data_IF_932201533979
#
_entry.id   IF_932201533979
#
_cell.length_a   1.000
_cell.length_b   1.000
_cell.length_c   1.000
_cell.angle_alpha   90.00
_cell.angle_beta   90.00
_cell.angle_gamma   90.00
#
_symmetry.space_group_name_H-M   'P 1'
#
loop_
_entity.id
_entity.type
_entity.pdbx_description
1 polymer ?
#
# COMPACT_ATOMS: atom_id res chain seq x y z
N UNK A 1 1.76 32.31 30.94
CA UNK A 1 2.83 31.76 30.59
C UNK A 1 2.70 30.50 29.81
N UNK A 2 2.83 30.62 28.65
CA UNK A 2 2.65 29.14 27.65
C UNK A 2 3.66 27.70 27.89
N UNK A 3 3.55 27.04 28.80
CA UNK A 3 4.86 26.07 28.71
C UNK A 3 5.30 25.79 27.13
N UNK A 4 6.85 25.41 27.37
CA UNK A 4 7.12 25.72 25.72
C UNK A 4 6.92 24.03 25.08
N UNK A 5 6.54 24.03 23.85
CA UNK A 5 6.11 23.43 23.34
C UNK A 5 7.19 22.20 22.81
N UNK A 6 7.14 20.81 23.82
CA UNK A 6 8.10 19.46 23.79
C UNK A 6 8.32 19.34 22.51
N UNK A 7 9.38 19.51 21.75
CA UNK A 7 9.76 18.74 20.37
C UNK A 7 9.36 17.24 20.24
N UNK A 8 8.85 17.02 18.90
CA UNK A 8 8.02 16.09 18.99
C UNK A 8 9.08 14.49 18.66
N UNK A 9 10.49 15.11 18.25
CA UNK A 9 11.64 14.20 18.74
C UNK A 9 11.85 13.68 20.39
N UNK A 10 10.64 13.77 21.43
CA UNK A 10 10.44 13.33 22.52
C UNK A 10 9.83 12.58 22.86
N UNK A 11 8.68 11.85 21.55
CA UNK A 11 8.12 10.88 21.47
C UNK A 11 8.51 9.31 21.30
N UNK A 12 9.34 8.84 22.72
CA UNK A 12 9.43 7.39 22.45
C UNK A 12 8.29 7.00 22.23
N UNK A 13 8.57 6.19 21.71
CA UNK A 13 7.11 4.76 22.09
C UNK A 13 6.63 4.24 23.43
N UNK A 14 5.92 4.38 23.57
CA UNK A 14 6.01 3.61 24.98
C UNK A 14 5.63 2.47 24.76
N UNK A 15 6.37 1.59 25.34
CA UNK A 15 6.69 0.26 25.43
C UNK A 15 6.02 -0.27 26.49
N UNK A 16 5.45 -1.23 26.27
CA UNK A 16 4.44 -2.04 27.41
C UNK A 16 5.66 -2.27 27.99
N UNK A 17 5.07 -2.24 29.66
CA UNK A 17 6.08 -2.78 30.58
C UNK A 17 6.83 -3.99 30.16
N UNK A 18 7.92 -4.39 31.12
CA UNK A 18 8.20 -6.13 30.31
C UNK A 18 7.31 -6.90 30.56
N UNK A 19 7.75 -7.50 29.24
CA UNK A 19 6.33 -8.45 28.65
C UNK A 19 5.99 -9.48 29.78
N UNK A 20 4.60 -9.60 30.06
CA UNK A 20 4.37 -10.82 31.03
C UNK A 20 4.88 -12.36 29.97
N UNK A 21 5.66 -13.24 30.76
CA UNK A 21 5.58 -14.06 30.22
C UNK A 21 4.55 -15.19 29.39
N UNK A 22 3.62 -14.89 29.86
CA UNK A 22 1.72 -15.43 29.15
C UNK A 22 1.85 -14.78 27.97
N UNK A 23 2.12 -13.74 27.82
CA UNK A 23 2.11 -12.42 26.61
C UNK A 23 3.13 -13.48 25.78
N UNK A 24 4.21 -13.59 26.15
CA UNK A 24 5.63 -14.30 24.87
C UNK A 24 4.86 -15.99 25.03
N UNK A 25 4.20 -16.46 26.02
CA UNK A 25 3.42 -17.97 25.67
C UNK A 25 2.98 -18.01 24.92
N UNK A 26 1.33 -17.09 25.05
CA UNK A 26 0.99 -17.11 24.01
C UNK A 26 1.08 -16.68 22.49
N UNK A 27 1.92 -15.86 22.48
CA UNK A 27 2.48 -15.74 21.37
C UNK A 27 3.25 -16.77 20.13
N UNK A 28 4.10 -17.20 21.22
CA UNK A 28 4.44 -18.46 21.03
C UNK A 28 3.48 -20.03 20.43
N UNK A 29 2.21 -19.55 21.33
CA UNK A 29 1.32 -20.79 21.04
C UNK A 29 0.58 -20.04 19.60
N UNK A 30 0.10 -19.13 19.20
CA UNK A 30 -0.25 -18.53 17.75
C UNK A 30 0.64 -18.70 16.71
N UNK A 31 2.06 -18.41 17.09
CA UNK A 31 2.71 -18.60 15.58
C UNK A 31 2.31 -20.31 15.44
N UNK A 32 2.62 -21.20 16.20
CA UNK A 32 2.99 -22.65 16.39
C UNK A 32 1.36 -23.14 15.60
N UNK A 33 0.07 -22.90 16.01
CA UNK A 33 -0.92 -22.90 15.27
C UNK A 33 -1.24 -22.11 14.02
N UNK A 34 -1.34 -21.05 13.99
CA UNK A 34 -0.68 -20.56 12.57
C UNK A 34 -0.01 -21.56 11.68
N UNK A 35 1.12 -21.32 12.33
CA UNK A 35 2.02 -22.39 11.18
C UNK A 35 1.57 -24.08 10.41
N UNK A 36 1.21 -24.46 11.73
CA UNK A 36 -0.02 -25.99 11.62
C UNK A 36 -0.97 -25.64 10.34
N UNK A 37 -1.90 -24.56 10.54
CA UNK A 37 -3.43 -24.47 9.73
C UNK A 37 -2.61 -24.01 8.70
N UNK A 38 -2.05 -23.14 8.77
CA UNK A 38 -0.79 -22.94 7.36
C UNK A 38 -0.70 -23.94 6.25
N UNK A 39 0.28 -24.84 7.02
CA UNK A 39 0.97 -26.19 6.38
C UNK A 39 -0.61 -27.52 6.08
N UNK A 40 -1.75 -27.06 6.40
CA UNK A 40 -2.85 -27.83 5.80
C UNK A 40 -3.71 -27.02 5.10
N UNK A 41 -3.62 -25.91 4.48
CA UNK A 41 -4.19 -25.23 3.54
C UNK A 41 -3.47 -25.77 1.76
N UNK A 42 -4.22 -26.14 1.19
CA UNK A 42 -3.81 -26.53 -0.08
C UNK A 42 -3.20 -24.95 -0.49
N UNK A 43 -1.67 -24.82 -1.54
CA UNK A 43 -1.31 -23.95 -2.10
C UNK A 43 -2.30 -23.64 -3.10
N UNK A 44 -2.95 -23.65 -3.63
CA UNK A 44 -3.92 -23.75 -4.69
C UNK A 44 -5.15 -22.71 -4.02
N UNK A 45 -5.32 -22.94 -2.73
CA UNK A 45 -6.17 -22.09 -1.87
C UNK A 45 -5.52 -21.15 -1.18
N UNK A 46 -4.42 -21.24 -0.92
CA UNK A 46 -3.77 -20.22 -0.55
C UNK A 46 -3.54 -19.22 -1.68
N UNK A 47 -3.44 -19.05 -2.81
CA UNK A 47 -3.24 -18.77 -3.43
C UNK A 47 -3.96 -17.80 -3.95
N UNK A 48 -5.44 -18.56 -4.34
CA UNK A 48 -7.00 -17.86 -4.37
C UNK A 48 -7.26 -17.08 -3.31
N UNK A 49 -6.95 -17.07 -2.19
CA UNK A 49 -7.16 -16.28 -0.67
C UNK A 49 -6.19 -14.83 -0.82
N UNK A 50 -5.46 -15.30 -1.45
CA UNK A 50 -3.69 -13.86 -1.82
C UNK A 50 -4.56 -13.05 -2.75
N UNK A 51 -4.99 -13.72 -4.11
CA UNK A 51 -5.81 -12.75 -5.06
C UNK A 51 -6.88 -12.26 -3.95
N UNK A 52 -8.25 -12.41 -3.66
CA UNK A 52 -8.94 -12.02 -2.76
C UNK A 52 -9.01 -10.81 -1.90
N UNK A 53 -7.99 -10.88 -0.71
CA UNK A 53 -7.47 -10.24 0.04
C UNK A 53 -6.53 -9.29 -0.71
N UNK A 54 -5.65 -9.58 -2.06
CA UNK A 54 -4.97 -8.30 -2.38
C UNK A 54 -6.38 -7.35 -2.91
N UNK A 55 -7.63 -7.37 -3.05
CA UNK A 55 -8.70 -6.91 -3.69
C UNK A 55 -9.39 -6.24 -2.90
N UNK A 56 -9.25 -6.63 -1.67
CA UNK A 56 -10.01 -6.30 -0.24
C UNK A 56 -9.20 -5.04 0.25
N UNK A 57 -7.61 -5.10 0.21
CA UNK A 57 -6.99 -4.27 1.06
C UNK A 57 -6.80 -3.08 -0.06
N UNK A 58 -6.57 -3.44 -1.36
CA UNK A 58 -6.70 -2.08 -2.71
C UNK A 58 -8.07 -1.19 -2.32
N UNK A 59 -9.88 -2.44 -2.30
CA UNK A 59 -11.15 -1.22 -1.54
C UNK A 59 -10.29 -0.44 -0.74
N UNK A 60 -9.98 -0.67 0.75
CA UNK A 60 -9.63 -0.30 1.82
C UNK A 60 -8.93 0.89 1.33
N UNK A 61 -8.16 0.81 0.73
CA UNK A 61 -6.53 1.55 0.25
C UNK A 61 -7.33 2.85 -0.26
N UNK A 62 -8.09 2.20 -0.98
CA UNK A 62 -9.06 3.60 -2.06
C UNK A 62 -9.82 4.00 -0.97
N UNK A 63 -10.41 3.45 -0.29
CA UNK A 63 -11.60 4.39 0.68
C UNK A 63 -10.92 5.47 2.01
N UNK A 64 -9.58 4.73 2.22
CA UNK A 64 -8.85 6.35 2.97
C UNK A 64 -8.43 7.06 2.41
N UNK A 65 -8.44 7.10 0.81
CA UNK A 65 -8.12 7.97 -0.17
C UNK A 65 -8.77 9.18 -0.54
N UNK A 66 -10.51 8.68 -0.18
CA UNK A 66 -11.53 9.05 -0.83
C UNK A 66 -12.05 8.66 -2.14
N UNK A 67 -11.36 7.51 -2.64
CA UNK A 67 -11.24 6.87 -3.96
C UNK A 67 -12.53 5.74 -3.49
N UNK A 68 -13.80 6.41 -4.19
CA UNK A 68 -15.05 5.10 -4.23
C UNK A 68 -14.72 4.00 -5.48
N UNK A 69 -14.22 2.99 -4.96
CA UNK A 69 -13.98 2.13 -6.71
C UNK A 69 -14.76 0.99 -5.68
N UNK A 70 -16.05 0.00 -6.26
CA UNK A 70 -15.98 -0.70 -5.94
C UNK A 70 -15.82 -2.08 -5.98
N UNK A 71 -15.42 -2.83 -5.66
CA UNK A 71 -14.65 -4.46 -5.62
C UNK A 71 -15.45 -5.11 -6.64
N UNK A 72 -16.12 -4.25 -7.39
CA UNK A 72 -16.87 -5.37 -8.68
C UNK A 72 -16.34 -4.59 -10.06
N UNK A 73 -15.49 -3.51 -9.86
CA UNK A 73 -14.85 -2.90 -10.30
C UNK A 73 -13.27 -3.29 -10.35
N UNK A 74 -13.03 -3.26 -9.15
CA UNK A 74 -11.25 -3.30 -8.85
C UNK A 74 -11.28 -4.92 -9.74
N UNK A 75 -12.06 -6.02 -9.63
CA UNK A 75 -12.63 -7.20 -10.58
C UNK A 75 -12.37 -7.09 -11.83
N UNK A 76 -13.20 -6.44 -12.39
CA UNK A 76 -13.16 -5.94 -13.78
C UNK A 76 -11.81 -5.42 -14.21
N UNK A 77 -10.72 -4.73 -13.49
CA UNK A 77 -9.60 -4.03 -13.83
C UNK A 77 -7.99 -5.54 -14.00
N UNK A 78 -8.78 -6.03 -12.92
CA UNK A 78 -8.11 -7.49 -12.97
C UNK A 78 -7.83 -8.14 -14.46
N UNK A 79 -9.20 -8.26 -15.01
CA UNK A 79 -9.19 -8.76 -16.09
C UNK A 79 -9.16 -7.88 -17.70
N UNK A 80 -8.93 -6.73 -17.28
CA UNK A 80 -8.51 -6.04 -18.15
C UNK A 80 -10.10 -5.01 -18.80
N UNK A 81 -11.15 -5.15 -18.24
CA UNK A 81 -12.42 -4.88 -18.49
C UNK A 81 -12.26 -3.54 -17.74
N UNK A 82 -12.31 -2.24 -18.35
CA UNK A 82 -12.13 -1.26 -17.94
C UNK A 82 -13.19 -0.45 -18.88
N UNK A 83 -14.04 0.93 -17.50
CA UNK A 83 -14.86 1.71 -17.85
C UNK A 83 -14.84 2.78 -18.92
N UNK A 84 -15.90 2.89 -19.82
CA UNK A 84 -15.76 3.85 -20.99
C UNK A 84 -15.32 5.17 -20.78
N UNK A 85 -16.20 5.20 -19.06
CA UNK A 85 -16.04 6.57 -18.01
C UNK A 85 -14.95 6.88 -17.74
N UNK A 86 -13.93 8.27 -18.37
CA UNK A 86 -12.74 8.23 -17.65
C UNK A 86 -12.22 8.25 -16.41
N UNK A 87 -13.07 8.97 -15.40
CA UNK A 87 -12.78 9.16 -13.54
C UNK A 87 -12.79 7.96 -13.49
N UNK A 88 -13.66 6.80 -13.76
CA UNK A 88 -13.49 5.48 -13.42
C UNK A 88 -12.60 4.41 -13.75
N UNK A 89 -12.03 4.57 -14.95
CA UNK A 89 -11.59 4.36 -15.78
C UNK A 89 -10.19 4.27 -14.83
N UNK A 90 -9.35 5.33 -14.40
CA UNK A 90 -8.33 6.08 -13.87
C UNK A 90 -8.14 5.23 -12.65
N UNK A 91 -9.27 5.65 -11.37
CA UNK A 91 -9.48 4.65 -10.58
C UNK A 91 -9.12 3.07 -10.92
N UNK A 92 -9.90 2.08 -11.85
CA UNK A 92 -9.94 0.88 -11.90
C UNK A 92 -8.26 0.50 -12.76
N UNK A 93 -7.36 1.50 -13.21
CA UNK A 93 -5.83 0.99 -13.56
C UNK A 93 -4.92 1.89 -12.26
N UNK A 94 -5.54 2.55 -11.56
CA UNK A 94 -4.83 2.87 -10.41
C UNK A 94 -4.84 1.50 -9.30
N UNK A 95 -5.83 0.74 -9.28
CA UNK A 95 -6.26 -0.39 -8.09
C UNK A 95 -5.49 -1.54 -9.32
N UNK A 96 -5.14 -1.94 -10.24
CA UNK A 96 -4.59 -2.86 -11.04
C UNK A 96 -3.35 -2.83 -10.94
N UNK A 97 -3.08 -1.36 -11.16
CA UNK A 97 -1.40 -1.24 -10.79
C UNK A 97 -0.64 -1.25 -9.26
N UNK A 98 -1.99 -1.18 -8.33
CA UNK A 98 -1.55 -1.68 -6.71
C UNK A 98 -1.71 -2.57 -6.41
N UNK A 99 -2.52 -3.79 -7.18
CA UNK A 99 -2.56 -5.29 -7.06
C UNK A 99 -1.22 -5.69 -7.75
N UNK A 100 -0.83 -5.53 -8.96
CA UNK A 100 -0.03 -5.79 -9.30
C UNK A 100 1.38 -5.48 -8.65
N UNK A 101 1.87 -4.56 -8.06
CA UNK A 101 2.64 -4.18 -7.79
C UNK A 101 2.77 -5.31 -5.84
N UNK A 102 2.31 -4.82 -5.50
CA UNK A 102 1.64 -6.46 -4.11
C UNK A 102 1.85 -7.42 -4.69
N UNK A 103 1.31 -7.98 -5.64
CA UNK A 103 1.91 -9.41 -6.32
C UNK A 103 3.43 -9.12 -6.80
N UNK A 104 4.48 -8.48 -7.12
CA UNK A 104 5.58 -8.13 -7.12
C UNK A 104 6.39 -8.19 -5.48
N UNK A 105 5.72 -8.03 -4.57
CA UNK A 105 6.53 -7.62 -3.15
C UNK A 105 6.19 -9.29 -2.84
N UNK A 106 5.05 -9.71 -2.64
CA UNK A 106 4.66 -11.55 -2.15
C UNK A 106 5.77 -11.87 -2.83
N UNK A 107 5.79 -11.96 -4.04
CA UNK A 107 6.67 -13.03 -5.28
C UNK A 107 8.77 -12.75 -4.60
N UNK A 108 8.92 -12.17 -3.85
CA UNK A 108 10.25 -11.48 -3.44
C UNK A 108 10.23 -12.29 -2.23
N UNK A 109 11.16 -13.13 -2.17
CA UNK A 109 11.89 -13.64 -0.60
C UNK A 109 12.38 -13.36 -0.17
N UNK A 110 12.23 -13.57 1.62
CA UNK A 110 12.35 -12.98 2.80
C UNK A 110 13.43 -12.18 3.05
N UNK A 111 14.42 -11.84 2.06
CA UNK A 111 15.83 -11.13 2.61
C UNK A 111 15.97 -9.58 1.74
N UNK A 112 15.04 -9.20 1.59
CA UNK A 112 15.56 -7.63 0.72
C UNK A 112 15.31 -6.43 2.48
N UNK A 113 16.10 -5.67 2.80
CA UNK A 113 15.67 -4.39 3.71
C UNK A 113 14.38 -3.94 3.62
N UNK A 114 13.22 -4.30 4.26
CA UNK A 114 11.62 -4.31 3.83
C UNK A 114 11.29 -2.91 4.17
N UNK A 115 12.33 -2.01 4.80
CA UNK A 115 12.53 -0.28 4.98
C UNK A 115 14.09 0.06 4.49
N UNK A 116 13.99 -0.39 3.55
CA UNK A 116 15.45 0.74 2.67
C UNK A 116 14.83 2.27 1.67
N UNK A 117 15.74 2.80 1.55
CA UNK A 117 15.35 3.52 0.51
C UNK A 117 15.38 3.55 -0.60
N UNK A 118 16.33 2.26 -1.06
CA UNK A 118 15.63 2.02 -2.38
C UNK A 118 14.93 0.96 -2.44
N UNK A 119 14.36 0.07 -2.02
CA UNK A 119 13.23 -0.84 -1.70
C UNK A 119 11.75 0.10 -1.85
N UNK A 120 11.90 1.17 -0.91
CA UNK A 120 10.72 2.04 -1.45
C UNK A 120 10.61 3.04 -2.66
N UNK A 121 11.79 3.34 -3.03
CA UNK A 121 11.81 4.11 -4.59
C UNK A 121 11.56 2.67 -5.13
N UNK A 122 11.99 1.42 -5.48
CA UNK A 122 11.56 0.67 -6.12
C UNK A 122 10.05 0.32 -6.06
N UNK A 123 9.41 -0.22 -4.79
CA UNK A 123 7.55 -0.09 -5.34
C UNK A 123 7.10 1.20 -5.78
N UNK A 124 7.60 2.61 -5.61
CA UNK A 124 6.90 3.64 -6.18
C UNK A 124 7.63 3.60 -7.46
N UNK A 125 8.51 3.07 -8.43
CA UNK A 125 8.95 2.61 -9.40
C UNK A 125 8.00 1.83 -10.16
N UNK A 126 7.93 0.83 -9.55
CA UNK A 126 7.16 0.19 -10.22
C UNK A 126 4.89 0.24 -10.27
N UNK A 127 5.23 0.87 -9.07
CA UNK A 127 3.97 1.62 -9.36
C UNK A 127 3.39 2.67 -10.12
N UNK A 128 4.43 3.55 -10.31
CA UNK A 128 4.10 4.96 -11.19
C UNK A 128 4.38 4.60 -12.58
N UNK A 129 5.16 3.32 -12.91
CA UNK A 129 5.35 3.06 -14.16
C UNK A 129 4.26 2.34 -14.49
N UNK A 130 3.12 1.72 -14.59
CA UNK A 130 1.97 0.76 -14.39
C UNK A 130 1.11 2.25 -14.87
N UNK A 131 1.07 3.59 -14.67
CA UNK A 131 0.00 4.59 -14.26
C UNK A 131 0.11 5.19 -16.13
N UNK A 132 -1.23 5.91 -16.31
CA UNK A 132 -1.00 7.10 -17.55
C UNK A 132 -0.57 8.04 -17.06
N UNK A 133 0.13 8.95 -18.22
CA UNK A 133 0.77 10.09 -17.34
C UNK A 133 -0.27 10.92 -16.52
N UNK A 134 -1.62 10.78 -17.49
CA UNK A 134 -2.34 11.37 -16.49
C UNK A 134 -2.60 11.54 -15.17
N UNK A 135 -2.02 10.57 -14.73
CA UNK A 135 -2.24 10.32 -13.15
C UNK A 135 -0.94 10.22 -12.49
N UNK A 136 0.18 10.26 -13.27
CA UNK A 136 1.11 11.12 -12.98
C UNK A 136 1.87 12.54 -12.93
N UNK A 137 0.58 13.44 -13.09
CA UNK A 137 1.06 14.75 -12.78
C UNK A 137 0.03 15.22 -11.50
N UNK A 138 0.99 15.87 -10.82
CA UNK A 138 0.71 16.76 -9.68
C UNK A 138 0.34 18.15 -10.02
N UNK A 139 -1.05 17.97 -8.95
CA UNK A 139 -1.75 19.31 -9.03
C UNK A 139 -1.02 20.11 -8.18
N UNK A 140 -0.35 21.11 -8.13
CA UNK A 140 0.58 22.11 -7.34
C UNK A 140 -0.78 23.04 -6.72
N UNK A 141 -1.04 23.59 -5.36
CA UNK A 141 -1.99 24.17 -5.34
C UNK A 141 -1.88 26.05 -5.79
N UNK A 142 -3.02 26.44 -6.34
CA UNK A 142 -3.14 27.59 -6.70
C UNK A 142 -2.56 27.61 -8.78
N UNK A 143 -2.93 27.52 -9.47
CA UNK A 143 -2.96 28.15 -10.85
C UNK A 143 -2.04 27.90 -11.71
N UNK A 144 -1.01 27.05 -11.41
CA UNK A 144 0.13 26.62 -12.62
C UNK A 144 0.64 24.91 -12.01
N UNK A 145 0.52 24.38 -13.32
CA UNK A 145 1.03 22.79 -13.82
C UNK A 145 2.67 23.13 -14.07
N UNK A 146 3.20 21.99 -12.47
CA UNK A 146 4.37 21.85 -12.62
C UNK A 146 4.48 20.68 -12.37
N UNK A 147 5.70 20.39 -13.31
CA UNK A 147 6.39 19.31 -14.06
C UNK A 147 5.98 17.93 -13.49
N UNK A 148 5.92 17.07 -14.59
CA UNK A 148 4.98 15.64 -14.56
C UNK A 148 6.13 14.87 -13.85
N UNK A 149 5.94 14.10 -12.68
CA UNK A 149 6.85 12.89 -12.19
C UNK A 149 7.22 12.22 -13.68
N UNK A 150 8.67 12.27 -13.75
CA UNK A 150 9.25 11.45 -14.31
C UNK A 150 9.66 10.17 -13.49
N UNK A 151 9.86 9.20 -13.78
CA UNK A 151 10.43 8.17 -13.01
C UNK A 151 11.81 8.04 -12.39
N UNK A 152 12.27 9.50 -12.48
CA UNK A 152 13.61 9.81 -11.93
C UNK A 152 14.19 11.31 -11.54
N UNK A 153 12.68 12.19 -11.14
CA UNK A 153 13.23 13.15 -10.76
C UNK A 153 11.35 13.34 -9.83
N UNK A 154 11.77 13.32 -8.74
CA UNK A 154 10.34 13.54 -7.01
C UNK A 154 10.50 15.10 -6.83
N UNK A 155 9.29 15.49 -7.12
CA UNK A 155 8.15 16.55 -6.56
C UNK A 155 7.98 16.00 -5.73
N UNK A 156 8.56 16.82 -4.62
CA UNK A 156 8.39 16.74 -2.88
C UNK A 156 6.80 17.34 -3.05
N UNK A 157 6.04 17.39 -3.55
CA UNK A 157 4.26 17.64 -3.40
C UNK A 157 3.75 17.13 -4.05
N UNK A 158 3.30 16.05 -2.35
CA UNK A 158 2.34 15.21 -2.73
C UNK A 158 0.75 15.75 -2.06
N UNK A 159 0.61 16.05 -3.88
CA UNK A 159 -0.93 17.08 -3.72
C UNK A 159 -1.84 16.28 -3.68
N UNK A 160 -2.24 16.45 -1.55
CA UNK A 160 -3.81 15.97 -0.87
C UNK A 160 -4.19 14.55 -0.77
N UNK A 161 -3.61 13.66 -2.14
CA UNK A 161 -4.35 12.67 -2.73
C UNK A 161 -3.83 11.38 -2.52
N UNK A 162 -2.74 11.24 -2.38
CA UNK A 162 -1.48 9.81 -2.46
C UNK A 162 -0.31 10.09 -1.64
N UNK A 163 -0.93 10.89 -0.14
CA UNK A 163 0.28 10.98 0.63
C UNK A 163 0.22 9.69 2.12
N UNK A 164 -0.25 8.61 1.71
CA UNK A 164 -0.04 7.28 2.81
C UNK A 164 0.27 5.88 2.51
N UNK A 165 1.25 6.45 1.44
CA UNK A 165 2.28 4.95 1.52
C UNK A 165 3.31 5.03 1.97
N UNK A 166 3.72 4.99 3.13
CA UNK A 166 4.83 4.25 3.98
C UNK A 166 3.74 4.24 5.07
#
# INVERSE_FOLDING_TARGET
>A
MRSPTEPVTLMEPMLPSEGSQLLEDLAADLIARNSTLNAQVPKTVAARIGDLVRAINCYDSNLIEGHHTHLRDINRALVNDFSTQPEKRFLQLEAKAHIEVQELIDKQEEAVKVVSGDYLRWIHGEFCNRLPEELLRLKRGMGHWALGATPAHWALGIGKNYSKLL
#
